data_IF_174548366807
#
_entry.id   IF_174548366807
#
_cell.length_a   1.000
_cell.length_b   1.000
_cell.length_c   1.000
_cell.angle_alpha   90.00
_cell.angle_beta   90.00
_cell.angle_gamma   90.00
#
_symmetry.space_group_name_H-M   'P 1'
#
loop_
_entity.id
_entity.type
_entity.pdbx_description
1 polymer ?
#
# COMPACT_ATOMS: atom_id res chain seq x y z
N UNK A 1 3.37 -12.96 -7.25
CA UNK A 1 2.40 -12.27 -6.65
C UNK A 1 2.35 -10.57 -6.43
N UNK A 2 1.52 -10.06 -6.79
CA UNK A 2 0.86 -8.71 -6.48
C UNK A 2 -0.17 -8.60 -6.15
N UNK A 3 -0.07 -7.34 -4.90
CA UNK A 3 -1.08 -7.29 -4.35
C UNK A 3 -2.63 -6.52 -4.61
N UNK A 4 -2.12 -6.06 -5.99
CA UNK A 4 -3.33 -5.67 -6.85
C UNK A 4 -3.24 -6.13 -7.98
N UNK A 5 -4.47 -5.97 -9.42
CA UNK A 5 -3.99 -5.80 -10.49
C UNK A 5 -3.24 -5.05 -11.16
N UNK A 6 -3.38 -3.35 -10.42
CA UNK A 6 -2.87 -2.14 -11.14
C UNK A 6 -1.40 -1.79 -10.44
N UNK A 7 -1.00 -2.29 -9.65
CA UNK A 7 0.38 -2.38 -8.54
C UNK A 7 1.12 -3.01 -8.97
N UNK A 8 2.31 -2.25 -9.77
CA UNK A 8 3.46 -2.82 -10.61
C UNK A 8 4.42 -3.43 -9.96
N UNK A 9 4.38 -3.39 -9.09
CA UNK A 9 5.13 -3.83 -7.68
C UNK A 9 4.55 -5.58 -7.18
N UNK A 10 5.72 -6.29 -7.37
CA UNK A 10 5.18 -7.88 -6.64
C UNK A 10 5.63 -7.67 -5.47
N UNK A 11 5.15 -8.70 -4.55
CA UNK A 11 5.60 -9.11 -3.65
C UNK A 11 6.43 -10.35 -3.04
N UNK A 12 6.35 -11.41 -4.38
CA UNK A 12 7.23 -12.46 -4.60
C UNK A 12 6.55 -13.34 -5.59
N UNK A 13 7.29 -14.33 -6.09
CA UNK A 13 7.05 -15.68 -6.94
C UNK A 13 6.67 -16.52 -5.71
N UNK A 14 5.72 -17.25 -6.54
CA UNK A 14 5.20 -18.38 -6.07
C UNK A 14 5.91 -19.95 -6.67
N UNK A 15 6.70 -19.88 -7.64
CA UNK A 15 7.56 -20.62 -8.20
C UNK A 15 9.16 -20.95 -7.60
N UNK A 16 9.25 -19.59 -6.58
CA UNK A 16 10.77 -19.41 -5.51
C UNK A 16 10.67 -19.65 -4.42
N UNK A 17 8.84 -19.12 -3.92
CA UNK A 17 8.81 -18.97 -2.29
C UNK A 17 7.68 -19.51 -2.02
N UNK A 18 6.78 -20.08 -1.16
CA UNK A 18 5.75 -20.41 -0.73
C UNK A 18 5.11 -19.42 -1.03
N UNK A 19 3.28 -19.78 -1.07
CA UNK A 19 2.64 -17.97 -0.82
C UNK A 19 2.32 -17.79 0.34
N UNK A 20 2.28 -18.77 1.57
CA UNK A 20 2.28 -18.23 2.68
C UNK A 20 3.79 -17.57 3.17
N UNK A 21 4.71 -17.21 2.97
CA UNK A 21 6.20 -17.04 3.24
C UNK A 21 5.83 -15.22 2.63
N UNK A 22 5.18 -15.65 1.56
CA UNK A 22 5.36 -14.23 0.61
C UNK A 22 4.31 -13.39 1.05
N UNK A 23 2.98 -13.90 1.65
CA UNK A 23 1.99 -13.39 2.04
C UNK A 23 2.14 -12.89 3.55
N UNK A 24 2.89 -13.23 4.34
CA UNK A 24 3.59 -13.17 6.24
C UNK A 24 4.77 -12.06 5.88
N UNK A 25 5.43 -12.60 5.29
CA UNK A 25 6.70 -12.29 5.20
C UNK A 25 7.84 -11.31 4.18
N UNK A 26 6.90 -10.84 2.99
CA UNK A 26 7.13 -10.31 2.00
C UNK A 26 7.06 -8.65 2.72
N UNK A 27 8.49 -7.66 2.48
CA UNK A 27 8.62 -6.14 2.76
C UNK A 27 7.58 -5.53 2.21
N UNK A 28 6.76 -6.04 0.65
CA UNK A 28 5.86 -5.06 0.34
C UNK A 28 4.45 -5.02 1.07
N UNK A 29 4.50 -6.37 1.80
CA UNK A 29 2.99 -6.55 2.47
C UNK A 29 3.28 -5.89 3.57
N UNK A 30 4.28 -6.39 4.31
CA UNK A 30 4.38 -5.21 5.19
C UNK A 30 4.42 -4.16 5.69
N UNK A 31 4.65 -3.16 4.52
CA UNK A 31 4.79 -1.50 4.43
C UNK A 31 3.25 -1.44 4.27
N UNK A 32 2.57 -2.34 3.02
CA UNK A 32 1.29 -1.86 3.02
C UNK A 32 0.22 -1.74 4.02
N UNK A 33 0.74 -2.97 5.14
CA UNK A 33 -0.52 -3.34 6.11
C UNK A 33 0.38 -2.32 7.44
N UNK A 34 1.29 -1.76 7.46
CA UNK A 34 1.78 -1.06 8.36
C UNK A 34 1.12 0.81 7.96
N UNK A 35 -0.25 1.00 8.40
CA UNK A 35 -0.67 2.30 8.45
C UNK A 35 0.22 3.47 8.76
N UNK A 36 0.75 3.46 10.08
CA UNK A 36 1.45 4.11 10.56
C UNK A 36 2.82 4.73 9.36
N UNK A 37 3.26 3.90 8.68
CA UNK A 37 4.12 4.33 7.75
C UNK A 37 3.77 5.05 6.20
N UNK A 38 2.44 5.51 6.76
CA UNK A 38 1.47 6.29 5.20
C UNK A 38 1.92 7.63 5.49
N UNK A 39 2.03 8.62 4.77
CA UNK A 39 2.43 9.66 4.68
C UNK A 39 1.36 10.69 3.89
N UNK A 40 1.79 12.33 4.22
CA UNK A 40 0.46 13.21 4.00
C UNK A 40 -1.26 13.30 4.51
N UNK A 41 -1.83 13.18 3.73
CA UNK A 41 -3.46 12.73 4.37
C UNK A 41 -3.47 11.49 5.37
N UNK A 42 -3.40 10.73 4.45
CA UNK A 42 -3.25 9.25 4.50
C UNK A 42 -2.80 9.00 5.86
N UNK A 43 -1.61 9.54 6.09
CA UNK A 43 -0.36 9.10 7.92
C UNK A 43 -1.37 9.27 8.66
N UNK A 44 -2.55 10.53 8.91
CA UNK A 44 -3.06 10.72 10.43
C UNK A 44 -4.76 11.32 9.79
N UNK A 45 -5.02 10.02 8.91
CA UNK A 45 -6.38 9.89 8.22
C UNK A 45 -7.20 8.91 9.32
N UNK A 46 -8.26 9.78 10.16
CA UNK A 46 -9.05 8.22 11.51
C UNK A 46 -9.66 7.44 10.54
N UNK A 47 -9.48 7.59 9.14
CA UNK A 47 -10.78 6.11 8.45
C UNK A 47 -9.09 5.35 7.60
N UNK A 48 -8.04 5.38 8.25
CA UNK A 48 -7.23 4.55 7.78
C UNK A 48 -7.05 3.54 7.92
N UNK A 49 -8.03 3.05 9.12
CA UNK A 49 -8.05 1.96 9.09
C UNK A 49 -8.70 0.55 8.33
N UNK A 50 -9.84 1.67 7.35
CA UNK A 50 -11.25 1.11 6.21
C UNK A 50 -10.60 1.72 4.67
N UNK A 51 -9.91 2.43 4.93
CA UNK A 51 -9.94 3.02 3.23
C UNK A 51 -8.60 2.76 2.98
N UNK A 52 -7.49 3.91 3.32
CA UNK A 52 -6.09 3.96 2.97
C UNK A 52 -5.74 4.70 1.97
N UNK A 53 -6.53 4.27 1.03
CA UNK A 53 -6.64 4.61 -0.53
C UNK A 53 -5.94 3.75 -1.70
N UNK A 54 -5.74 3.83 -2.99
CA UNK A 54 -5.72 3.33 -3.49
C UNK A 54 -4.00 3.14 -3.66
N UNK A 55 -2.98 2.43 -3.74
CA UNK A 55 -1.79 2.43 -3.31
C UNK A 55 -1.27 2.50 -4.66
N UNK A 56 -1.88 1.75 -5.73
CA UNK A 56 -1.55 1.82 -6.91
C UNK A 56 -1.76 3.51 -7.48
N UNK A 57 -2.01 3.93 -7.24
CA UNK A 57 -2.26 5.87 -7.40
C UNK A 57 -1.57 6.32 -6.89
N UNK A 58 -1.41 6.06 -5.52
CA UNK A 58 -0.37 6.25 -5.04
C UNK A 58 1.15 6.79 -5.35
N UNK A 59 1.60 5.14 -5.96
CA UNK A 59 2.89 4.62 -6.46
C UNK A 59 2.84 5.72 -7.95
N UNK A 60 1.74 5.97 -8.61
CA UNK A 60 1.80 6.04 -10.57
C UNK A 60 2.02 8.05 -10.28
N UNK A 61 1.45 8.29 -8.68
CA UNK A 61 1.19 10.24 -9.57
C UNK A 61 2.74 10.31 -8.20
N UNK A 62 2.95 9.67 -7.35
CA UNK A 62 4.01 10.38 -6.40
C UNK A 62 5.57 9.55 -6.64
N UNK A 63 5.34 8.64 -7.33
CA UNK A 63 6.42 7.41 -6.97
C UNK A 63 6.26 6.93 -5.92
N UNK A 64 5.42 6.41 -4.44
CA UNK A 64 5.72 6.82 -3.29
C UNK A 64 4.11 6.06 -3.01
N UNK A 65 4.56 4.44 -2.72
CA UNK A 65 2.60 3.88 -2.62
C UNK A 65 2.51 4.05 -1.16
N UNK A 66 3.35 4.39 -0.23
CA UNK A 66 3.03 4.69 0.93
C UNK A 66 2.53 6.44 1.10
N UNK A 67 3.08 6.89 -0.31
CA UNK A 67 2.23 8.82 -0.37
C UNK A 67 0.52 8.67 0.34
N UNK A 68 -0.06 10.00 0.33
CA UNK A 68 -1.05 9.85 0.00
C UNK A 68 -1.65 9.89 -1.00
N UNK A 69 -3.22 9.35 -0.81
CA UNK A 69 -3.74 9.06 -2.12
C UNK A 69 -3.88 10.42 -3.11
N UNK A 70 -3.80 10.73 -4.00
CA UNK A 70 -3.68 11.82 -4.61
C UNK A 70 -5.34 12.55 -5.34
N UNK A 71 -6.35 11.92 -5.13
CA UNK A 71 -7.39 12.35 -5.70
C UNK A 71 -8.56 12.09 -4.44
N UNK A 72 -8.15 11.81 -3.34
CA UNK A 72 -9.07 11.93 -2.19
C UNK A 72 -9.34 13.45 -1.59
N UNK A 73 -10.46 13.62 -1.79
CA UNK A 73 -11.34 14.99 -1.42
C UNK A 73 -11.32 14.97 0.10
N UNK A 74 -11.10 14.46 1.15
CA UNK A 74 -11.44 14.23 2.36
C UNK A 74 -10.29 14.86 3.02
N UNK A 75 -10.20 16.21 3.93
CA UNK A 75 -9.23 16.47 4.98
C UNK A 75 -9.31 16.17 6.13
N UNK A 76 -8.26 15.29 6.36
CA UNK A 76 -8.31 14.50 7.66
C UNK A 76 -8.33 15.76 9.04
N UNK A 77 -9.11 15.48 9.97
CA UNK A 77 -8.94 16.63 10.99
C UNK A 77 -7.00 16.76 11.83
#
# INVERSE_FOLDING_TARGET
VLPCSYFPKAAGNIREQSFQDIWENSPLFHELRDFKSYKGSCGRCEYVNVCGGCRARAYAVNGDYLAQEPFCSYQPK
#
